data_IF_084728915879
#
_entry.id   IF_084728915879
#
_cell.length_a   1.000
_cell.length_b   1.000
_cell.length_c   1.000
_cell.angle_alpha   90.00
_cell.angle_beta   90.00
_cell.angle_gamma   90.00
#
_symmetry.space_group_name_H-M   'P 1'
#
loop_
_entity.id
_entity.type
_entity.pdbx_description
1 polymer ?
#
# COMPACT_ATOMS: atom_id res chain seq x y z
N UNK A 1 -11.21 12.90 -10.83
CA UNK A 1 -11.60 12.10 -11.63
C UNK A 1 -12.67 12.56 -13.23
N UNK A 2 -13.90 13.29 -13.34
CA UNK A 2 -14.45 13.96 -14.01
C UNK A 2 -13.31 14.89 -14.62
N UNK A 3 -12.69 15.59 -14.27
CA UNK A 3 -11.90 17.02 -14.81
C UNK A 3 -10.90 15.68 -15.80
N UNK A 4 -10.03 15.05 -15.73
CA UNK A 4 -9.38 14.56 -16.68
C UNK A 4 -10.18 13.43 -17.41
N UNK A 5 -11.31 13.59 -17.53
CA UNK A 5 -12.10 12.99 -18.60
C UNK A 5 -12.45 13.85 -19.61
N UNK A 6 -12.49 15.29 -19.22
CA UNK A 6 -13.13 16.20 -19.85
C UNK A 6 -12.28 16.83 -21.10
N UNK A 7 -10.80 16.78 -20.65
CA UNK A 7 -9.86 16.93 -21.25
C UNK A 7 -9.59 16.41 -22.77
N UNK A 8 -8.84 16.80 -23.48
CA UNK A 8 -8.43 16.13 -24.70
C UNK A 8 -7.19 15.54 -24.63
N UNK A 9 -6.69 14.54 -25.55
CA UNK A 9 -5.38 13.68 -25.13
C UNK A 9 -4.29 14.68 -24.26
N UNK A 10 -3.47 15.53 -25.03
CA UNK A 10 -3.13 16.69 -24.90
C UNK A 10 -2.94 16.95 -23.54
N UNK A 11 -3.77 17.72 -23.35
CA UNK A 11 -4.36 18.94 -21.84
C UNK A 11 -4.58 18.06 -20.94
N UNK A 12 -4.96 16.61 -20.92
CA UNK A 12 -5.10 15.61 -20.12
C UNK A 12 -3.74 15.41 -19.61
N UNK A 13 -2.77 14.63 -20.52
CA UNK A 13 -1.88 14.65 -19.75
C UNK A 13 -1.39 16.00 -19.05
N UNK A 14 -1.03 17.09 -19.42
CA UNK A 14 -0.32 18.26 -19.15
C UNK A 14 -0.88 18.31 -17.41
N UNK A 15 -2.62 18.06 -17.41
CA UNK A 15 -3.32 18.51 -16.29
C UNK A 15 -3.37 16.99 -15.09
N UNK A 16 -2.80 15.71 -15.92
CA UNK A 16 -2.67 14.63 -15.00
C UNK A 16 -1.36 14.56 -14.00
N UNK A 17 -0.78 15.68 -14.91
CA UNK A 17 0.90 15.76 -14.06
C UNK A 17 0.69 16.69 -13.00
N UNK A 18 -0.05 18.23 -13.50
CA UNK A 18 -0.51 18.93 -12.07
C UNK A 18 -1.19 18.39 -11.17
N UNK A 19 -2.14 17.09 -11.47
CA UNK A 19 -2.90 16.80 -10.52
C UNK A 19 -2.08 16.09 -9.44
N UNK A 20 -0.99 15.31 -9.88
CA UNK A 20 0.07 14.53 -9.09
C UNK A 20 0.40 15.18 -8.40
N UNK A 21 0.94 16.71 -8.96
CA UNK A 21 2.07 17.55 -7.71
C UNK A 21 0.67 17.76 -6.91
N UNK A 22 -0.57 18.22 -6.79
CA UNK A 22 -1.65 18.79 -6.09
C UNK A 22 -1.57 17.90 -4.86
N UNK A 23 -2.42 16.60 -4.89
CA UNK A 23 -2.22 15.65 -4.68
C UNK A 23 -1.32 15.13 -3.66
N UNK A 24 0.16 15.17 -4.17
CA UNK A 24 1.17 15.13 -3.48
C UNK A 24 1.77 16.32 -2.40
N UNK A 25 0.68 17.31 -2.41
CA UNK A 25 0.91 18.50 -1.51
C UNK A 25 -0.92 19.13 -0.77
N UNK A 26 -1.57 18.35 -1.17
CA UNK A 26 -3.17 18.82 -0.54
C UNK A 26 -3.77 17.76 -0.42
N UNK A 27 -5.16 17.96 0.49
CA UNK A 27 -5.85 16.95 0.52
C UNK A 27 -5.79 16.54 2.22
N UNK A 28 -6.28 15.19 2.34
CA UNK A 28 -5.85 14.41 3.74
C UNK A 28 -4.43 13.80 3.74
N UNK A 29 -4.20 13.34 4.88
CA UNK A 29 -2.87 12.78 5.29
C UNK A 29 -2.71 11.47 4.02
N UNK A 30 -3.53 10.33 3.89
CA UNK A 30 -3.38 9.22 3.20
C UNK A 30 -3.28 9.93 1.35
N UNK A 31 -4.18 11.10 1.30
CA UNK A 31 -3.84 10.91 -0.23
C UNK A 31 -2.54 12.04 -0.40
N UNK A 32 -1.82 12.74 0.37
CA UNK A 32 -0.29 13.21 0.36
C UNK A 32 0.67 11.90 0.21
N UNK A 33 0.25 11.11 1.16
CA UNK A 33 1.43 9.80 1.31
C UNK A 33 1.17 9.29 -0.09
N UNK A 34 0.11 8.95 -0.25
CA UNK A 34 0.00 8.02 -1.98
C UNK A 34 0.59 8.65 -3.13
N UNK A 35 0.24 10.27 -2.95
CA UNK A 35 0.72 10.77 -4.10
C UNK A 35 1.91 11.79 -3.77
N UNK A 36 2.89 11.86 -3.02
CA UNK A 36 3.59 12.42 -2.26
C UNK A 36 5.11 12.24 -3.31
N UNK A 37 5.42 13.28 -4.23
CA UNK A 37 6.64 13.24 -4.96
C UNK A 37 5.89 12.51 -6.04
N UNK A 38 4.92 12.27 -6.58
CA UNK A 38 4.66 11.24 -7.49
C UNK A 38 4.47 12.01 -9.04
N UNK A 39 5.46 11.27 -10.16
CA UNK A 39 5.36 11.51 -10.99
C UNK A 39 5.01 10.52 -12.15
N UNK A 40 4.47 11.09 -13.34
CA UNK A 40 3.91 10.33 -14.74
C UNK A 40 5.25 9.75 -15.57
N UNK A 41 5.76 9.06 -16.14
CA UNK A 41 6.38 8.34 -16.54
C UNK A 41 5.56 7.92 -18.21
N UNK A 42 4.49 8.22 -17.97
CA UNK A 42 3.78 8.46 -19.57
C UNK A 42 4.30 9.91 -20.31
N UNK A 43 4.83 9.45 -21.40
CA UNK A 43 5.25 11.00 -22.43
C UNK A 43 4.27 10.68 -23.68
N UNK A 44 3.27 9.56 -24.18
CA UNK A 44 2.40 9.84 -24.92
C UNK A 44 0.99 9.94 -24.52
N UNK A 45 0.42 11.27 -25.02
CA UNK A 45 -1.14 11.67 -24.65
C UNK A 45 -2.14 10.58 -24.15
N UNK A 46 -1.82 9.74 -25.98
CA UNK A 46 -2.64 8.82 -26.06
C UNK A 46 -2.74 7.47 -25.53
N UNK A 47 -1.85 6.79 -24.61
CA UNK A 47 -1.40 5.88 -23.70
C UNK A 47 -2.14 6.24 -22.51
N UNK A 48 -1.77 7.67 -22.00
CA UNK A 48 -2.21 8.04 -20.64
C UNK A 48 -4.43 7.88 -21.22
N UNK A 49 -4.84 8.20 -22.42
CA UNK A 49 -5.92 8.28 -22.56
C UNK A 49 -6.64 6.50 -22.69
N UNK A 50 -5.95 5.66 -23.01
CA UNK A 50 -6.36 4.78 -22.88
C UNK A 50 -6.27 3.62 -22.06
N UNK A 51 -5.52 4.13 -21.17
CA UNK A 51 -5.37 3.65 -19.33
C UNK A 51 -6.18 4.54 -18.65
N UNK A 52 -6.41 5.62 -19.00
CA UNK A 52 -7.84 6.47 -18.01
C UNK A 52 -9.06 5.70 -18.49
N UNK A 53 -9.62 5.60 -19.45
CA UNK A 53 -10.76 4.72 -20.56
C UNK A 53 -10.75 3.11 -20.01
N UNK A 54 -9.35 2.53 -20.01
CA UNK A 54 -9.84 1.29 -19.09
C UNK A 54 -9.95 1.25 -18.16
N UNK A 55 -9.29 2.11 -17.05
CA UNK A 55 -9.40 2.16 -15.57
C UNK A 55 -10.84 3.02 -15.63
N UNK A 56 -11.61 3.69 -16.25
CA UNK A 56 -12.96 3.94 -16.01
C UNK A 56 -13.79 2.86 -15.98
N UNK A 57 -13.94 1.54 -17.22
CA UNK A 57 -13.77 0.64 -17.34
C UNK A 57 -14.93 -0.26 -16.32
N UNK A 58 -13.82 -0.28 -15.13
CA UNK A 58 -13.43 -1.33 -13.86
C UNK A 58 -14.94 -0.89 -12.51
N UNK A 59 -15.53 -1.90 -12.50
CA UNK A 59 -16.30 -1.60 -11.65
C UNK A 59 -15.65 -1.51 -9.84
N UNK A 60 -14.92 -0.82 -9.37
CA UNK A 60 -14.56 -0.38 -8.50
C UNK A 60 -14.69 -1.14 -7.16
N UNK A 61 -16.60 -1.06 -6.84
CA UNK A 61 -17.26 -2.34 -6.17
C UNK A 61 -17.15 -3.06 -5.54
N UNK A 62 -17.25 -4.03 -6.78
CA UNK A 62 -16.99 -5.77 -7.16
C UNK A 62 -15.56 -6.01 -7.11
N UNK A 63 -14.95 -5.06 -7.82
CA UNK A 63 -13.31 -5.30 -7.51
C UNK A 63 -12.56 -5.60 -6.32
N UNK A 64 -13.17 -4.46 -5.54
CA UNK A 64 -12.88 -4.39 -4.10
C UNK A 64 -13.25 -5.74 -3.25
N UNK A 65 -14.59 -6.18 -3.64
CA UNK A 65 -15.00 -7.68 -2.94
C UNK A 65 -14.13 -8.44 -3.72
N UNK A 66 -13.44 -8.69 -4.98
CA UNK A 66 -13.57 -9.69 -5.41
C UNK A 66 -12.07 -10.25 -6.28
N UNK A 67 -10.83 -9.29 -5.20
CA UNK A 67 -9.35 -9.33 -5.26
C UNK A 67 -8.60 -8.17 -5.87
N UNK A 68 -8.96 -7.28 -5.83
CA UNK A 68 -8.70 -5.90 -6.25
C UNK A 68 -6.92 -6.13 -5.76
N UNK A 69 -7.07 -6.20 -4.58
CA UNK A 69 -5.48 -6.59 -3.50
C UNK A 69 -4.83 -7.53 -4.18
N UNK A 70 -5.53 -8.58 -4.28
CA UNK A 70 -4.83 -9.66 -5.04
C UNK A 70 -3.87 -9.96 -6.51
N UNK A 71 -4.90 -8.73 -6.97
CA UNK A 71 -4.47 -8.41 -8.38
C UNK A 71 -3.54 -7.42 -8.64
N UNK A 72 -3.26 -6.22 -7.64
CA UNK A 72 -2.57 -5.40 -7.69
C UNK A 72 -0.66 -6.38 -6.80
N UNK A 73 -1.29 -6.94 -6.04
CA UNK A 73 -0.42 -8.25 -5.98
C UNK A 73 0.85 -8.93 -6.93
N UNK A 74 -0.22 -9.07 -7.81
CA UNK A 74 0.36 -10.02 -8.69
C UNK A 74 0.97 -9.34 -10.39
N UNK A 75 0.67 -7.63 -10.08
CA UNK A 75 1.32 -6.95 -10.71
C UNK A 75 2.30 -6.36 -9.97
N UNK A 76 2.48 -6.30 -8.81
CA UNK A 76 3.38 -5.72 -7.67
C UNK A 76 4.82 -7.06 -7.81
N UNK A 77 4.33 -8.33 -8.46
CA UNK A 77 5.30 -9.33 -8.20
C UNK A 77 5.86 -9.59 -9.59
N UNK A 78 5.17 -9.25 -10.70
CA UNK A 78 5.21 -9.43 -12.17
C UNK A 78 6.68 -8.37 -12.27
N UNK A 79 6.22 -7.07 -11.52
CA UNK A 79 7.33 -6.11 -11.64
C UNK A 79 8.65 -6.66 -11.41
N UNK A 80 8.38 -7.28 -9.95
CA UNK A 80 9.70 -7.32 -9.23
C UNK A 80 10.54 -8.77 -9.65
N UNK A 81 9.82 -9.57 -10.64
CA UNK A 81 10.45 -10.89 -11.24
C UNK A 81 10.95 -10.38 -12.72
N UNK A 82 10.82 -8.95 -12.84
CA UNK A 82 11.40 -8.61 -13.94
C UNK A 82 12.86 -7.99 -13.84
N UNK A 83 13.62 -8.92 -13.81
CA UNK A 83 15.33 -8.28 -13.52
C UNK A 83 15.91 -7.13 -14.01
N UNK A 84 15.13 -6.19 -14.80
CA UNK A 84 15.62 -5.07 -15.67
C UNK A 84 15.01 -3.71 -14.59
N UNK A 85 14.06 -4.24 -13.92
CA UNK A 85 13.42 -3.12 -12.75
C UNK A 85 14.39 -2.78 -12.07
N UNK A 86 14.87 -3.74 -10.96
CA UNK A 86 15.59 -3.97 -10.37
C UNK A 86 14.54 -3.75 -9.06
N UNK A 87 13.31 -3.79 -8.80
CA UNK A 87 12.43 -3.88 -8.32
C UNK A 87 12.22 -5.01 -7.34
N UNK A 88 13.32 -5.92 -7.42
CA UNK A 88 12.45 -7.02 -6.57
C UNK A 88 13.77 -6.78 -5.17
N UNK A 89 14.54 -6.31 -5.23
CA UNK A 89 15.29 -5.81 -4.07
C UNK A 89 13.98 -5.29 -3.02
N UNK A 90 12.60 -4.95 -3.55
CA UNK A 90 11.35 -4.72 -2.62
C UNK A 90 10.81 -5.47 -1.98
N UNK A 91 10.88 -6.78 -2.68
CA UNK A 91 9.58 -7.84 -2.93
C UNK A 91 10.30 -9.21 -2.54
N UNK A 92 9.66 -9.55 -1.26
CA UNK A 92 9.84 -10.88 -1.01
C UNK A 92 8.76 -11.83 -1.91
N UNK A 93 8.68 -13.07 -1.60
CA UNK A 93 8.25 -14.13 -2.64
C UNK A 93 6.99 -14.04 -1.17
N UNK A 94 5.69 -14.37 -1.63
CA UNK A 94 4.77 -14.43 -0.72
C UNK A 94 4.74 -15.88 0.00
N UNK A 95 4.86 -16.95 -0.81
CA UNK A 95 4.81 -18.29 -0.07
C UNK A 95 5.85 -18.05 0.90
N UNK A 96 7.03 -17.55 0.86
CA UNK A 96 8.03 -17.39 1.77
C UNK A 96 7.90 -16.28 2.96
N UNK A 97 6.87 -15.25 2.87
CA UNK A 97 6.15 -15.03 3.81
C UNK A 97 5.04 -15.69 4.54
N UNK A 98 4.55 -16.06 3.62
CA UNK A 98 2.91 -17.07 4.33
C UNK A 98 3.44 -17.67 5.25
N UNK A 99 4.96 -18.75 4.81
CA UNK A 99 5.66 -19.26 5.83
C UNK A 99 6.14 -19.20 7.05
N UNK A 100 6.61 -17.79 7.09
CA UNK A 100 7.62 -16.98 8.17
C UNK A 100 6.09 -16.72 8.77
N UNK A 101 5.30 -16.21 8.45
CA UNK A 101 3.85 -15.66 9.16
C UNK A 101 3.32 -16.95 9.83
N UNK A 102 2.81 -17.78 9.09
CA UNK A 102 2.17 -19.25 9.58
C UNK A 102 3.25 -20.17 10.88
N UNK A 103 4.66 -19.76 11.25
CA UNK A 103 5.36 -20.32 11.93
C UNK A 103 5.43 -19.33 12.88
N UNK A 104 5.22 -17.69 12.89
CA UNK A 104 5.32 -16.79 13.92
C UNK A 104 3.97 -16.98 14.68
N UNK A 105 3.09 -17.68 13.80
CA UNK A 105 1.79 -16.80 14.49
C UNK A 105 1.06 -16.11 15.45
N UNK A 106 1.20 -15.39 14.65
CA UNK A 106 0.70 -13.36 15.38
C UNK A 106 -0.78 -13.69 15.98
N UNK A 107 -0.81 -13.16 16.75
CA UNK A 107 -2.13 -13.30 17.74
C UNK A 107 -3.18 -11.72 17.92
N UNK A 108 -4.22 -12.14 18.09
CA UNK A 108 -4.72 -10.87 18.46
C UNK A 108 -4.24 -10.17 19.87
N UNK A 109 -3.56 -8.83 19.44
CA UNK A 109 -3.27 -7.77 20.44
C UNK A 109 -1.69 -7.38 20.14
N UNK A 110 -0.98 -8.51 19.52
CA UNK A 110 -0.02 -8.63 18.81
C UNK A 110 0.21 -6.76 18.18
N UNK A 111 1.90 -6.09 18.07
CA UNK A 111 2.11 -5.23 17.43
C UNK A 111 3.14 -5.58 16.60
N UNK A 112 2.98 -5.72 15.57
CA UNK A 112 3.61 -6.30 14.42
C UNK A 112 3.96 -5.33 13.64
N UNK A 113 5.36 -5.40 13.83
CA UNK A 113 6.22 -4.18 12.97
C UNK A 113 7.01 -5.10 11.87
N UNK A 114 7.05 -3.82 10.64
CA UNK A 114 8.28 -4.06 9.58
C UNK A 114 8.93 -3.00 9.33
N UNK A 115 10.34 -3.08 10.12
CA UNK A 115 10.87 -1.94 9.66
C UNK A 115 11.79 -2.11 8.25
N UNK A 116 11.79 -2.94 7.63
CA UNK A 116 11.68 -2.23 5.73
C UNK A 116 10.48 -3.09 5.42
N UNK A 117 9.28 -2.24 5.34
CA UNK A 117 8.10 -2.81 4.57
C UNK A 117 8.24 -3.14 3.39
N UNK A 118 8.85 -2.20 2.47
CA UNK A 118 9.10 -2.95 0.79
C UNK A 118 7.37 -2.43 0.74
N UNK A 119 6.52 -3.31 0.24
CA UNK A 119 5.49 -3.20 -0.66
C UNK A 119 4.59 -3.40 0.81
N UNK A 120 4.70 -3.80 1.78
CA UNK A 120 3.72 -3.97 3.19
C UNK A 120 3.74 -5.43 3.21
N UNK A 121 4.45 -6.38 2.99
CA UNK A 121 4.03 -7.88 2.50
C UNK A 121 4.08 -8.79 3.46
N UNK A 122 4.79 -8.45 4.71
CA UNK A 122 4.70 -8.95 5.69
C UNK A 122 3.38 -8.70 6.28
N UNK A 123 3.11 -7.28 6.32
CA UNK A 123 1.79 -6.63 7.49
C UNK A 123 0.64 -7.43 6.54
N UNK A 124 0.52 -7.54 5.23
CA UNK A 124 -0.87 -7.95 4.89
C UNK A 124 -1.24 -9.76 4.67
N UNK A 125 0.23 -10.54 4.93
CA UNK A 125 -0.15 -11.75 5.20
C UNK A 125 -0.10 -12.11 6.67
N UNK A 126 0.37 -11.09 7.58
CA UNK A 126 0.26 -11.14 9.16
C UNK A 126 -1.58 -11.11 9.05
N UNK A 127 -1.77 -9.46 8.49
CA UNK A 127 -3.46 -9.48 8.04
C UNK A 127 -4.30 -10.62 8.16
N UNK A 128 -4.08 -11.51 7.01
CA UNK A 128 -4.82 -12.19 6.42
C UNK A 128 -4.53 -13.48 7.20
N UNK A 129 -3.26 -13.63 7.74
CA UNK A 129 -3.24 -14.97 8.82
C UNK A 129 -4.56 -14.79 10.63
N UNK A 130 -4.41 -13.82 10.36
CA UNK A 130 -5.23 -13.12 11.95
C UNK A 130 -7.09 -13.14 11.33
N UNK A 131 -6.96 -12.91 10.17
CA UNK A 131 -9.00 -12.76 9.02
C UNK A 131 -8.75 -13.99 9.50
N UNK A 132 -8.01 -15.02 9.18
CA UNK A 132 -8.46 -16.72 8.85
C UNK A 132 -8.03 -17.40 10.23
N UNK A 133 -7.90 -16.89 11.28
CA UNK A 133 -7.55 -17.56 12.12
C UNK A 133 -8.65 -17.01 13.18
N UNK A 134 -9.22 -16.08 13.17
CA UNK A 134 -9.97 -15.14 14.24
C UNK A 134 -11.14 -14.68 13.42
N UNK A 135 -12.29 -14.25 14.46
CA UNK A 135 -13.39 -13.70 14.34
C UNK A 135 -13.51 -12.13 14.21
N UNK A 136 -12.77 -11.55 13.22
CA UNK A 136 -12.54 -10.02 13.01
C UNK A 136 -13.57 -9.28 13.22
N UNK A 137 -14.26 -9.35 11.95
CA UNK A 137 -15.86 -9.22 12.17
C UNK A 137 -16.73 -8.99 13.25
N UNK A 138 -16.61 -10.54 14.04
CA UNK A 138 -16.97 -10.31 14.98
C UNK A 138 -16.64 -9.57 16.62
N UNK A 139 -15.62 -9.09 16.25
CA UNK A 139 -14.39 -7.60 17.23
C UNK A 139 -15.57 -6.84 17.80
N UNK A 140 -15.74 -6.30 18.80
CA UNK A 140 -16.56 -4.78 19.20
C UNK A 140 -15.69 -4.21 19.38
N UNK A 141 -16.71 -2.78 18.43
CA UNK A 141 -15.72 -1.68 18.30
C UNK A 141 -14.42 -1.18 19.05
N UNK A 142 -13.75 -1.27 20.25
CA UNK A 142 -12.92 -1.31 20.77
C UNK A 142 -11.54 -1.93 20.15
N UNK A 143 -12.05 -3.09 19.97
CA UNK A 143 -11.24 -3.99 19.52
C UNK A 143 -10.67 -4.37 17.90
N UNK A 144 -11.67 -3.65 17.51
CA UNK A 144 -11.51 -4.14 15.92
C UNK A 144 -11.01 -2.39 15.60
N UNK A 145 -10.81 -1.01 16.37
CA UNK A 145 -10.13 -0.01 16.29
C UNK A 145 -8.92 -0.07 16.61
N UNK A 146 -8.50 -1.13 17.71
CA UNK A 146 -7.24 -1.91 18.14
C UNK A 146 -6.72 -2.02 17.41
N UNK A 147 -7.17 -3.42 16.67
CA UNK A 147 -6.98 -4.18 15.45
C UNK A 147 -6.45 -3.49 14.12
N UNK A 148 -7.24 -2.60 13.97
CA UNK A 148 -7.02 -1.63 12.56
C UNK A 148 -5.79 -0.37 12.73
N UNK A 149 -6.02 0.24 13.95
CA UNK A 149 -4.49 1.14 14.27
C UNK A 149 -3.64 1.11 15.24
N UNK A 150 -3.57 -0.09 15.80
CA UNK A 150 -2.07 -0.22 16.74
C UNK A 150 -1.52 -1.45 16.17
N UNK A 151 -2.20 -2.47 15.35
CA UNK A 151 -1.58 -3.89 15.10
C UNK A 151 -0.25 -3.84 14.37
N UNK A 152 -0.34 -3.12 13.04
CA UNK A 152 0.52 -3.31 11.90
C UNK A 152 1.13 -1.78 11.55
N UNK A 153 2.16 -1.62 11.95
CA UNK A 153 2.99 -1.10 11.26
C UNK A 153 4.41 -0.80 10.38
N UNK A 154 5.06 -0.46 10.01
CA UNK A 154 6.60 -0.22 9.55
C UNK A 154 6.79 0.79 9.01
N UNK A 155 8.14 0.92 8.33
CA UNK A 155 8.52 2.09 7.90
C UNK A 155 9.34 1.35 5.96
N UNK A 156 9.26 2.60 5.32
CA UNK A 156 9.80 2.30 3.86
C UNK A 156 10.62 3.69 3.86
N UNK A 157 11.86 3.46 3.17
CA UNK A 157 12.88 4.42 2.98
C UNK A 157 12.93 4.66 1.43
N UNK A 158 11.95 4.36 0.35
CA UNK A 158 12.40 4.73 -1.09
C UNK A 158 10.70 4.62 -0.79
N UNK A 159 10.76 6.14 -1.60
CA UNK A 159 9.23 6.74 -2.01
C UNK A 159 8.28 6.14 -2.96
N UNK A 160 8.91 5.51 -3.90
CA UNK A 160 7.89 4.77 -4.67
C UNK A 160 7.31 3.94 -4.20
N UNK A 161 8.41 2.79 -3.43
CA UNK A 161 8.11 2.02 -2.98
C UNK A 161 6.98 1.72 -1.72
N UNK A 162 6.99 3.10 -1.09
CA UNK A 162 6.32 3.50 -0.02
C UNK A 162 4.44 3.71 -0.30
N UNK A 163 4.43 4.65 -1.41
CA UNK A 163 3.36 4.80 -1.95
C UNK A 163 3.05 3.92 -2.52
N UNK A 164 3.61 2.52 -3.15
CA UNK A 164 3.37 1.02 -3.64
C UNK A 164 2.73 0.56 -2.25
N UNK A 165 3.03 0.49 -1.52
CA UNK A 165 3.03 -0.31 -0.12
C UNK A 165 1.57 0.05 0.40
N UNK A 166 1.42 1.92 0.64
CA UNK A 166 0.29 2.21 1.19
C UNK A 166 -0.65 2.08 0.12
N UNK A 167 -0.76 1.89 -0.86
CA UNK A 167 -1.83 1.59 -1.65
C UNK A 167 -2.16 0.17 -1.55
N UNK A 168 -1.09 -0.89 -1.52
CA UNK A 168 -1.67 -1.99 -1.16
C UNK A 168 -2.57 -2.06 -0.19
N UNK A 169 -1.71 -1.94 1.05
CA UNK A 169 -2.76 -2.05 2.08
C UNK A 169 -4.06 -1.70 2.34
N UNK A 170 -4.37 -0.19 1.85
CA UNK A 170 -5.56 -0.01 1.86
C UNK A 170 -6.35 -1.02 0.94
N UNK A 171 -5.71 -1.65 0.05
CA UNK A 171 -6.43 -3.08 -1.13
C UNK A 171 -6.77 -3.70 -0.01
N UNK A 172 -6.37 -4.16 0.27
CA UNK A 172 -6.25 -5.52 1.78
C UNK A 172 -7.12 -4.85 3.15
N UNK A 173 -7.55 -3.70 2.91
CA UNK A 173 -8.50 -3.44 4.30
C UNK A 173 -7.86 -2.79 5.49
N UNK A 174 -6.32 -2.74 5.33
CA UNK A 174 -5.68 -2.19 6.09
C UNK A 174 -6.20 -0.76 6.57
N UNK A 175 -6.48 -0.11 7.58
CA UNK A 175 -6.40 0.87 7.83
C UNK A 175 -5.71 1.23 7.53
N UNK A 176 -5.49 2.59 6.54
CA UNK A 176 -4.83 3.59 6.13
C UNK A 176 -5.19 4.68 5.92
N UNK A 177 -5.15 5.71 7.20
CA UNK A 177 -6.25 6.92 7.09
C UNK A 177 -5.06 8.08 7.80
N UNK A 178 -5.78 8.92 8.07
CA UNK A 178 -4.89 10.33 8.85
C UNK A 178 -4.38 10.36 10.01
N UNK A 179 -4.92 9.11 10.89
CA UNK A 179 -4.55 8.91 12.21
C UNK A 179 -3.67 7.63 12.30
N UNK A 180 -3.57 6.87 11.64
CA UNK A 180 -3.00 5.42 11.26
C UNK A 180 -2.24 5.38 9.80
N UNK A 181 -1.05 5.73 9.74
CA UNK A 181 -0.43 5.51 8.35
C UNK A 181 -0.10 4.12 8.11
N UNK A 182 -0.79 3.18 8.90
CA UNK A 182 0.43 1.74 8.86
C UNK A 182 2.52 2.16 8.47
N UNK A 183 2.23 2.15 7.05
CA UNK A 183 3.42 2.02 6.79
C UNK A 183 4.47 4.23 6.79
N UNK A 184 5.19 4.29 7.63
CA UNK A 184 5.90 5.69 7.45
C UNK A 184 7.27 5.47 6.83
N UNK A 185 7.21 6.76 6.11
CA UNK A 185 8.12 7.28 5.18
C UNK A 185 9.16 7.29 5.99
N UNK A 186 10.38 6.90 5.67
CA UNK A 186 11.88 7.57 6.23
C UNK A 186 12.73 6.27 6.67
N UNK A 187 14.01 6.54 7.03
CA UNK A 187 15.11 5.75 7.32
C UNK A 187 14.85 5.69 8.82
N UNK A 188 14.73 3.75 8.86
CA UNK A 188 14.71 3.69 10.04
C UNK A 188 15.92 2.98 10.96
N UNK A 189 17.40 3.58 10.12
CA UNK A 189 18.84 3.60 10.76
C UNK A 189 18.59 4.51 11.30
N UNK A 190 17.96 5.79 10.89
CA UNK A 190 18.45 7.24 11.26
C UNK A 190 17.77 7.61 12.67
N UNK A 191 17.47 8.95 13.07
CA UNK A 191 16.30 9.29 14.05
C UNK A 191 14.94 9.27 13.90
N UNK A 192 14.58 9.12 12.17
CA UNK A 192 13.21 8.80 12.03
C UNK A 192 12.66 7.36 12.29
N UNK A 193 13.57 6.14 12.72
CA UNK A 193 13.45 4.83 13.04
C UNK A 193 12.26 5.37 14.68
N UNK A 194 12.57 6.17 15.18
CA UNK A 194 13.02 6.01 16.89
C UNK A 194 11.32 6.40 16.78
N UNK A 195 10.40 6.89 15.90
CA UNK A 195 9.06 6.57 15.99
C UNK A 195 8.44 5.96 16.38
N UNK A 196 8.79 4.38 15.56
CA UNK A 196 8.70 3.60 15.22
C UNK A 196 7.89 2.84 16.92
N UNK A 197 7.01 2.58 17.04
CA UNK A 197 6.50 1.79 18.58
C UNK A 197 7.31 0.62 18.71
N UNK A 198 7.38 0.31 19.83
CA UNK A 198 7.73 -0.97 20.49
C UNK A 198 6.92 -2.42 20.02
N UNK A 199 6.93 -3.11 19.58
CA UNK A 199 6.54 -4.56 18.14
C UNK A 199 6.50 -5.26 19.34
N UNK A 200 5.63 -6.05 19.74
CA UNK A 200 5.89 -7.51 19.98
C UNK A 200 6.13 -8.54 18.88
N UNK A 201 5.94 -8.27 17.76
CA UNK A 201 6.34 -9.45 16.83
C UNK A 201 6.94 -8.11 15.63
N UNK A 202 8.28 -8.85 15.05
CA UNK A 202 8.65 -8.28 13.80
C UNK A 202 9.13 -9.18 12.86
N UNK A 203 8.04 -8.77 11.78
CA UNK A 203 8.37 -9.27 10.59
C UNK A 203 8.91 -8.61 9.32
N UNK A 204 10.33 -8.91 8.88
CA UNK A 204 11.25 -8.40 7.78
C UNK A 204 12.25 -8.74 7.00
N UNK A 205 12.45 -8.19 5.67
CA UNK A 205 13.55 -9.10 5.12
C UNK A 205 14.03 -7.85 4.35
#
# INVERSE_FOLDING_TARGET
WADLKHYNDADRLEEYKKQLIHLGSHGSRITRMIFTNATSVIRKPKTLTTLITEIDKLDWYDAKKEGLGDLYEGLLKKNADEKKSGAGQYFTPRVLIDVIVRLMQPQLGDRICDPAAGTGGFLISAHQYLDDTNDILGLNEKAYERYQHDTFYGMELVPDTHRLAMMNLMLHNLAVDDENAGILFGDTLSSEGTVLKLSTLVLSN
#
